data_IF_733238341918
#
_entry.id   IF_733238341918
#
_cell.length_a   1.000
_cell.length_b   1.000
_cell.length_c   1.000
_cell.angle_alpha   90.00
_cell.angle_beta   90.00
_cell.angle_gamma   90.00
#
_symmetry.space_group_name_H-M   'P 1'
#
loop_
_entity.id
_entity.type
_entity.pdbx_description
1 polymer ?
#
# COMPACT_ATOMS: atom_id res chain seq x y z
N UNK A 1 2.29 0.75 4.21
CA UNK A 1 3.23 1.19 5.80
C UNK A 1 2.54 2.34 6.22
N UNK A 2 1.87 2.42 7.31
CA UNK A 2 1.36 3.40 7.92
C UNK A 2 2.00 3.89 9.03
N UNK A 3 2.70 5.62 9.15
CA UNK A 3 2.67 6.03 10.41
C UNK A 3 1.80 6.40 11.21
N UNK A 4 1.66 6.18 12.58
CA UNK A 4 0.82 7.04 13.86
C UNK A 4 1.11 7.76 14.90
N UNK A 5 1.20 8.91 14.50
CA UNK A 5 1.80 10.05 15.69
C UNK A 5 0.70 9.74 17.01
N UNK A 6 1.62 9.61 17.68
CA UNK A 6 0.96 9.59 19.21
C UNK A 6 0.70 11.53 19.50
N UNK A 7 -0.02 11.53 20.68
CA UNK A 7 -0.18 12.89 21.43
C UNK A 7 1.41 13.56 22.23
N UNK A 8 2.41 12.60 22.24
CA UNK A 8 3.72 13.16 22.52
C UNK A 8 4.29 13.76 21.24
N UNK A 9 3.64 13.23 19.75
CA UNK A 9 4.55 13.51 18.98
C UNK A 9 5.21 12.54 18.09
N UNK A 10 5.57 11.41 19.41
CA UNK A 10 6.40 10.31 18.63
C UNK A 10 5.51 9.32 17.66
N UNK A 11 6.27 9.19 16.41
CA UNK A 11 5.94 8.32 15.45
C UNK A 11 5.81 6.78 15.27
N UNK A 12 5.52 6.03 15.09
CA UNK A 12 5.52 4.49 15.32
C UNK A 12 4.96 3.84 14.07
N UNK A 13 5.77 2.91 13.49
CA UNK A 13 5.16 2.05 12.28
C UNK A 13 4.45 0.89 12.48
N UNK A 14 3.07 1.12 11.50
CA UNK A 14 2.43 0.06 11.78
C UNK A 14 2.36 -0.39 10.41
N UNK A 15 2.17 -2.16 10.45
CA UNK A 15 1.73 -2.28 9.14
C UNK A 15 0.32 -2.71 9.52
N UNK A 16 -0.06 -2.27 8.45
CA UNK A 16 -1.80 -2.31 8.17
C UNK A 16 -2.69 -3.88 8.29
N UNK A 17 -3.88 -4.48 8.46
CA UNK A 17 -4.33 -5.38 8.26
C UNK A 17 -5.08 -5.35 7.20
N UNK A 18 -4.24 -6.01 5.81
CA UNK A 18 -5.25 -5.88 4.84
C UNK A 18 -6.06 -6.24 4.51
N UNK A 19 -7.31 -5.89 4.00
CA UNK A 19 -8.60 -6.01 4.01
C UNK A 19 -9.42 -5.58 5.08
N UNK A 20 -9.13 -4.95 5.96
CA UNK A 20 -9.88 -4.54 6.76
C UNK A 20 -9.74 -2.93 6.94
N UNK A 21 -11.12 -2.32 7.33
CA UNK A 21 -11.36 -0.83 7.37
C UNK A 21 -10.71 -0.37 8.62
N UNK A 22 -9.88 0.77 8.22
CA UNK A 22 -9.30 1.73 9.65
C UNK A 22 -9.75 3.07 10.14
N UNK A 23 -10.48 3.10 11.03
CA UNK A 23 -10.94 4.12 11.27
C UNK A 23 -10.20 5.21 11.43
N UNK A 24 -10.36 6.76 10.86
CA UNK A 24 -9.46 7.46 10.32
C UNK A 24 -9.71 9.15 11.72
N UNK A 25 -10.30 8.77 13.09
CA UNK A 25 -11.29 9.59 13.76
C UNK A 25 -10.15 9.15 14.96
N UNK A 26 -9.94 10.93 15.79
CA UNK A 26 -9.16 10.98 17.03
C UNK A 26 -7.98 10.75 16.63
N UNK A 27 -7.07 10.30 15.38
CA UNK A 27 -5.64 10.72 15.44
C UNK A 27 -5.29 10.91 14.08
N UNK A 28 -4.04 12.15 13.91
CA UNK A 28 -3.44 12.31 12.77
C UNK A 28 -2.54 11.01 11.88
N UNK A 29 -2.92 10.64 10.62
CA UNK A 29 -1.92 9.44 10.21
C UNK A 29 -1.45 9.72 9.12
N UNK A 30 0.10 9.01 8.56
CA UNK A 30 0.69 9.51 7.54
C UNK A 30 0.29 7.92 7.18
N UNK A 31 -0.56 8.02 6.26
CA UNK A 31 -0.85 6.41 5.67
C UNK A 31 -0.17 6.12 3.96
N UNK A 32 0.69 5.25 3.94
CA UNK A 32 1.29 5.14 2.32
C UNK A 32 0.77 4.06 2.05
N UNK A 33 -0.05 3.65 0.73
CA UNK A 33 -1.29 2.65 0.35
C UNK A 33 -0.43 1.50 -0.15
N UNK A 34 1.27 1.59 -0.36
CA UNK A 34 1.79 0.98 -1.45
C UNK A 34 2.30 1.50 -2.89
N UNK A 35 2.49 0.45 -3.45
CA UNK A 35 2.44 0.60 -5.06
C UNK A 35 1.69 -0.31 -5.89
N UNK A 36 1.16 -0.30 -6.78
CA UNK A 36 0.49 -0.82 -7.93
C UNK A 36 1.39 -1.58 -8.63
N UNK A 37 2.27 -1.01 -9.47
CA UNK A 37 3.09 -1.48 -10.78
C UNK A 37 4.60 -1.92 -10.11
N UNK A 38 5.10 -1.52 -8.82
CA UNK A 38 6.60 -1.96 -8.15
C UNK A 38 6.75 -2.07 -6.94
N UNK A 39 6.20 -2.99 -6.02
CA UNK A 39 6.32 -3.51 -4.55
C UNK A 39 7.50 -3.23 -4.42
N UNK A 40 7.66 -2.87 -3.06
CA UNK A 40 9.34 -3.09 -3.17
C UNK A 40 9.57 -3.53 -1.39
N UNK A 41 8.13 -4.00 -1.05
CA UNK A 41 8.13 -4.82 0.01
C UNK A 41 8.34 -6.35 0.62
N UNK A 42 8.76 -6.91 -0.77
CA UNK A 42 9.13 -8.36 -1.00
C UNK A 42 7.78 -9.50 -0.73
N UNK A 43 6.51 -8.48 -1.21
CA UNK A 43 5.45 -8.59 -1.23
C UNK A 43 5.03 -8.37 -3.06
N UNK A 44 4.90 -9.36 -4.07
CA UNK A 44 4.48 -9.13 -5.16
C UNK A 44 3.61 -8.64 -5.73
N UNK A 45 2.48 -8.71 -4.59
CA UNK A 45 0.94 -8.61 -5.06
C UNK A 45 0.86 -7.04 -4.82
N UNK A 46 0.05 -6.58 -6.18
CA UNK A 46 -0.25 -4.81 -6.52
C UNK A 46 -0.60 -4.40 -4.78
N UNK A 47 -0.13 -3.18 -4.42
CA UNK A 47 -0.46 -2.80 -3.19
C UNK A 47 -1.61 -1.15 -3.68
N UNK A 48 -2.65 -0.94 -2.26
CA UNK A 48 -3.36 0.42 -2.74
C UNK A 48 -4.12 -0.07 -1.74
N UNK A 49 -4.99 1.55 -1.73
CA UNK A 49 -5.65 1.51 -0.63
C UNK A 49 -7.15 2.76 -0.85
N UNK A 50 -8.46 2.32 -0.37
CA UNK A 50 -9.72 2.39 -0.31
C UNK A 50 -9.51 3.86 0.96
N UNK A 51 -9.78 4.91 0.47
CA UNK A 51 -10.35 6.24 1.16
C UNK A 51 -11.98 6.61 0.99
N UNK A 52 -12.42 5.95 2.11
CA UNK A 52 -14.17 6.30 2.39
C UNK A 52 -14.01 7.70 3.01
N UNK A 53 -14.14 8.66 2.25
CA UNK A 53 -15.02 9.98 3.20
C UNK A 53 -15.82 9.93 3.98
N UNK A 54 -16.92 9.43 3.69
CA UNK A 54 -18.41 9.45 4.44
C UNK A 54 -18.10 8.57 5.36
N UNK A 55 -17.76 7.19 5.85
CA UNK A 55 -17.32 6.73 6.95
C UNK A 55 -15.45 6.97 7.40
N UNK A 56 -15.53 7.32 7.28
CA UNK A 56 -13.91 8.19 7.57
C UNK A 56 -13.38 7.27 7.56
N UNK A 57 -13.13 5.91 7.09
CA UNK A 57 -12.53 4.92 7.37
C UNK A 57 -11.05 4.48 5.86
N UNK A 58 -9.84 4.07 6.06
CA UNK A 58 -9.12 3.84 5.15
C UNK A 58 -8.67 2.37 5.13
N UNK A 59 -9.01 1.64 4.10
CA UNK A 59 -8.31 0.73 3.85
C UNK A 59 -7.17 0.06 3.04
N UNK A 60 -6.36 -0.73 3.43
CA UNK A 60 -4.85 -1.28 2.81
C UNK A 60 -5.68 -2.22 2.05
N UNK A 61 -5.43 -2.61 0.61
CA UNK A 61 -5.90 -4.15 -0.21
C UNK A 61 -4.31 -4.63 -0.77
N UNK A 62 -4.36 -5.71 -0.85
CA UNK A 62 -3.11 -6.36 -2.37
C UNK A 62 -4.25 -7.20 -2.87
N UNK A 63 -3.58 -7.22 -4.02
CA UNK A 63 -4.13 -7.99 -5.39
C UNK A 63 -3.17 -8.76 -6.34
N UNK A 64 -3.66 -9.59 -6.79
CA UNK A 64 -2.68 -10.63 -7.46
C UNK A 64 -2.52 -10.24 -8.75
N UNK A 65 -1.41 -10.11 -9.31
CA UNK A 65 -1.54 -9.94 -10.80
C UNK A 65 -0.79 -10.74 -11.73
N UNK A 66 -0.70 -10.77 -12.81
CA UNK A 66 0.31 -11.52 -13.84
C UNK A 66 1.75 -10.83 -14.29
N UNK A 67 2.14 -10.75 -12.72
CA UNK A 67 3.61 -10.85 -13.29
C UNK A 67 4.30 -10.83 -13.77
N UNK A 68 4.41 -12.13 -14.46
CA UNK A 68 5.12 -12.73 -15.69
C UNK A 68 5.08 -12.03 -17.30
N UNK A 69 3.29 -11.69 -17.01
CA UNK A 69 3.09 -11.05 -18.56
C UNK A 69 3.55 -9.62 -18.69
N UNK A 70 3.65 -8.43 -17.00
CA UNK A 70 4.30 -7.73 -17.42
C UNK A 70 5.90 -7.85 -17.74
N UNK A 71 6.58 -8.52 -17.06
CA UNK A 71 7.82 -8.79 -17.43
C UNK A 71 8.49 -9.44 -18.38
N UNK A 72 7.46 -10.03 -19.86
CA UNK A 72 7.42 -10.33 -20.80
C UNK A 72 6.90 -9.40 -21.68
N UNK A 73 6.55 -8.27 -21.71
CA UNK A 73 6.49 -6.72 -22.19
C UNK A 73 7.25 -6.25 -21.69
N UNK A 74 8.20 -5.80 -20.74
CA UNK A 74 8.78 -5.56 -20.43
C UNK A 74 10.73 -6.07 -21.25
N UNK A 75 10.80 -7.13 -21.88
CA UNK A 75 11.60 -8.10 -22.25
C UNK A 75 11.37 -7.54 -23.49
N UNK A 76 10.16 -7.83 -24.22
CA UNK A 76 9.94 -7.45 -25.57
C UNK A 76 10.37 -5.68 -25.37
N UNK A 77 9.94 -5.20 -24.85
CA UNK A 77 10.50 -3.88 -24.78
C UNK A 77 11.96 -2.87 -24.69
N UNK A 78 12.62 -4.12 -24.57
CA UNK A 78 14.36 -4.15 -24.75
C UNK A 78 14.76 -3.82 -22.67
N UNK A 79 14.09 -2.94 -22.21
CA UNK A 79 13.83 -2.95 -20.88
C UNK A 79 15.21 -3.78 -19.80
N UNK A 80 15.90 -3.42 -19.22
CA UNK A 80 17.22 -3.61 -18.53
C UNK A 80 16.62 -4.77 -17.59
N UNK A 81 16.97 -5.75 -17.84
CA UNK A 81 17.13 -7.08 -17.01
C UNK A 81 17.73 -6.60 -15.88
N UNK A 82 16.85 -7.11 -14.47
CA UNK A 82 17.30 -6.59 -13.11
C UNK A 82 18.74 -7.25 -13.11
#
# INVERSE_FOLDING_TARGET
MGYVMDDTGQCTEKIPEYGRALPLTGQRRLLNPGSVGQPRDRNPEAAYALLDEAASTWEARRVVYPIADTQTQMRAAQLPAR
#
